data_IF_704352469441
#
_entry.id   IF_704352469441
#
_cell.length_a   1.000
_cell.length_b   1.000
_cell.length_c   1.000
_cell.angle_alpha   90.00
_cell.angle_beta   90.00
_cell.angle_gamma   90.00
#
_symmetry.space_group_name_H-M   'P 1'
#
loop_
_entity.id
_entity.type
_entity.pdbx_description
1 polymer ?
#
# COMPACT_ATOMS: atom_id res chain seq x y z
N UNK A 1 -3.35 -8.13 7.94
CA UNK A 1 -3.41 -7.23 6.31
C UNK A 1 -2.98 -8.15 5.15
N UNK A 2 -4.00 -8.30 4.50
CA UNK A 2 -3.25 -8.74 3.19
C UNK A 2 -3.04 -7.96 2.16
N UNK A 3 -2.04 -8.04 1.61
CA UNK A 3 -1.71 -7.11 -0.01
C UNK A 3 -1.16 -7.70 -0.90
N UNK A 4 -0.75 -6.49 -1.96
CA UNK A 4 0.29 -7.02 -2.77
C UNK A 4 0.57 -5.21 -3.56
N UNK A 5 2.32 -5.09 -4.14
CA UNK A 5 2.71 -4.54 -4.64
C UNK A 5 3.06 -4.80 -5.83
N UNK A 6 2.85 -3.59 -6.80
CA UNK A 6 3.23 -3.59 -8.07
C UNK A 6 3.90 -2.81 -8.74
N UNK A 7 4.67 -2.91 -9.35
CA UNK A 7 6.10 -1.76 -9.71
C UNK A 7 6.07 -2.09 -11.14
N UNK A 8 5.85 -1.34 -11.94
CA UNK A 8 5.83 -1.50 -13.53
C UNK A 8 7.01 0.22 -13.94
N UNK A 9 7.69 0.00 -14.70
CA UNK A 9 8.10 1.25 -15.66
C UNK A 9 7.36 1.43 -16.55
N UNK A 10 7.33 2.87 -17.01
CA UNK A 10 6.42 3.21 -18.16
C UNK A 10 6.90 2.92 -20.06
N UNK A 11 5.96 2.77 -20.68
CA UNK A 11 6.78 2.88 -21.62
C UNK A 11 6.48 4.48 -22.06
N UNK A 12 7.53 4.18 -22.93
CA UNK A 12 8.80 3.54 -23.44
C UNK A 12 10.09 3.00 -21.90
N UNK A 13 10.26 1.66 -22.15
CA UNK A 13 11.26 1.64 -21.27
C UNK A 13 12.84 2.62 -20.78
N UNK A 14 13.37 1.87 -19.85
CA UNK A 14 14.65 2.70 -19.76
C UNK A 14 14.93 4.31 -19.66
N UNK A 15 13.40 4.97 -19.42
CA UNK A 15 13.34 6.38 -19.03
C UNK A 15 13.40 6.77 -17.42
N UNK A 16 13.64 5.48 -16.94
CA UNK A 16 13.40 6.06 -15.12
C UNK A 16 12.17 6.45 -14.39
N UNK A 17 11.09 6.08 -15.17
CA UNK A 17 9.70 6.99 -14.92
C UNK A 17 8.75 5.45 -14.96
N UNK A 18 8.51 5.67 -12.98
CA UNK A 18 7.85 4.20 -13.01
C UNK A 18 6.35 4.89 -12.28
N UNK A 19 5.29 3.59 -12.32
CA UNK A 19 4.30 3.92 -11.99
C UNK A 19 4.11 2.54 -10.64
N UNK A 20 4.62 3.05 -8.98
CA UNK A 20 4.38 2.56 -7.76
C UNK A 20 2.90 2.10 -7.43
N UNK A 21 2.53 0.85 -7.25
CA UNK A 21 1.28 0.85 -6.45
C UNK A 21 0.99 -0.39 -5.03
N UNK A 22 0.16 -0.22 -4.28
CA UNK A 22 0.05 -1.03 -3.17
C UNK A 22 -1.94 -1.27 -3.39
N UNK A 23 -2.19 -2.70 -3.39
CA UNK A 23 -3.61 -3.11 -3.29
C UNK A 23 -3.42 -3.60 -1.94
N UNK A 24 -4.12 -3.32 -0.96
CA UNK A 24 -4.95 -4.45 0.33
C UNK A 24 -6.10 -4.21 0.85
N UNK A 25 -6.14 -5.12 1.58
CA UNK A 25 -7.54 -5.15 2.16
C UNK A 25 -7.33 -5.52 3.99
N UNK A 26 -8.28 -5.13 4.48
CA UNK A 26 -8.41 -5.85 6.17
C UNK A 26 -10.07 -5.53 6.66
N UNK A 27 -10.41 -6.38 7.92
CA UNK A 27 -9.41 -7.08 8.24
C UNK A 27 -8.87 -8.35 7.69
N UNK A 28 -8.03 -9.17 8.04
CA UNK A 28 -7.41 -10.54 7.30
C UNK A 28 -8.46 -11.35 7.07
N UNK A 29 -9.15 -12.22 8.35
CA UNK A 29 -10.02 -12.88 8.50
C UNK A 29 -11.67 -12.55 8.23
N UNK A 30 -11.75 -11.60 8.21
CA UNK A 30 -13.03 -10.82 7.48
C UNK A 30 -12.58 -9.59 7.08
N UNK A 31 -12.47 -9.98 5.48
CA UNK A 31 -12.07 -8.07 4.50
C UNK A 31 -13.29 -7.10 5.04
N UNK A 32 -13.23 -6.08 4.94
CA UNK A 32 -14.54 -4.93 5.24
C UNK A 32 -13.74 -3.83 4.39
N UNK A 33 -12.36 -3.77 4.32
CA UNK A 33 -12.12 -2.34 3.67
C UNK A 33 -11.07 -2.44 2.46
N UNK A 34 -11.09 -2.51 1.11
CA UNK A 34 -10.20 -2.49 0.26
C UNK A 34 -9.39 -0.88 0.26
N UNK A 35 -7.70 -0.93 0.39
CA UNK A 35 -7.17 0.78 -0.21
C UNK A 35 -6.33 0.03 -1.08
N UNK A 36 -6.28 1.12 -2.32
CA UNK A 36 -5.80 0.81 -3.64
C UNK A 36 -5.04 2.02 -3.92
N UNK A 37 -3.44 1.98 -3.69
CA UNK A 37 -2.80 3.28 -3.53
C UNK A 37 -1.96 3.40 -4.97
N UNK A 38 -1.74 4.23 -5.61
CA UNK A 38 -1.35 4.40 -7.09
C UNK A 38 -0.51 5.84 -6.84
N UNK A 39 0.83 5.62 -7.25
CA UNK A 39 1.76 6.90 -7.56
C UNK A 39 2.52 6.68 -8.98
N UNK A 40 2.09 7.66 -9.43
CA UNK A 40 2.35 7.79 -10.72
C UNK A 40 3.67 9.03 -10.71
N UNK A 41 5.00 8.40 -11.25
CA UNK A 41 5.89 8.99 -11.58
C UNK A 41 7.00 9.52 -10.06
N UNK A 42 6.91 8.90 -9.24
CA UNK A 42 7.19 9.29 -8.10
C UNK A 42 8.38 10.29 -8.02
N UNK A 43 8.30 11.63 -7.57
CA UNK A 43 9.24 12.75 -7.88
C UNK A 43 10.34 12.54 -7.21
N UNK A 44 11.53 11.31 -7.45
CA UNK A 44 12.79 11.06 -6.62
C UNK A 44 13.48 10.53 -7.03
N UNK A 45 15.00 10.27 -7.65
CA UNK A 45 15.60 9.68 -7.81
C UNK A 45 15.76 8.17 -8.25
N UNK A 46 15.27 7.81 -7.14
CA UNK A 46 14.85 6.22 -7.21
C UNK A 46 13.33 5.85 -7.16
N UNK A 47 12.48 5.60 -8.64
CA UNK A 47 10.98 5.85 -8.28
C UNK A 47 10.50 3.73 -7.99
N UNK A 48 11.32 3.31 -8.30
CA UNK A 48 10.79 1.66 -8.22
C UNK A 48 10.33 1.06 -7.58
N UNK A 49 10.26 2.01 -6.24
CA UNK A 49 9.85 1.19 -4.80
C UNK A 49 8.89 1.42 -4.53
N UNK A 50 8.05 0.16 -4.39
CA UNK A 50 6.73 0.12 -3.91
C UNK A 50 6.01 0.86 -2.24
N UNK A 51 7.64 1.14 -1.68
CA UNK A 51 7.62 1.26 -0.46
C UNK A 51 6.51 2.41 -0.47
N UNK A 52 6.78 3.76 -1.22
CA UNK A 52 5.97 4.93 -1.23
C UNK A 52 4.17 4.58 -1.27
N UNK A 53 3.59 4.00 -2.01
CA UNK A 53 2.31 3.39 -1.90
C UNK A 53 1.80 2.11 -0.46
N UNK A 54 3.20 1.46 -0.40
CA UNK A 54 2.58 0.70 0.74
C UNK A 54 2.39 1.32 2.16
N UNK A 55 3.23 2.60 2.35
CA UNK A 55 3.53 3.31 3.08
C UNK A 55 2.19 4.51 3.90
N UNK A 56 1.72 5.20 1.97
CA UNK A 56 0.83 5.60 2.20
C UNK A 56 -0.68 4.76 2.93
N UNK A 57 -0.38 3.39 2.13
CA UNK A 57 -1.69 2.72 2.49
C UNK A 57 -1.93 2.40 3.45
N UNK A 58 -0.66 2.85 4.24
CA UNK A 58 -0.46 1.87 5.85
C UNK A 58 -0.86 3.28 6.40
N UNK A 59 -1.11 4.60 6.33
CA UNK A 59 -1.60 5.41 6.80
C UNK A 59 -2.59 5.90 6.81
N UNK A 60 -3.19 5.84 5.82
CA UNK A 60 -4.85 5.46 5.10
C UNK A 60 -5.53 4.61 6.08
N UNK A 61 -5.18 3.01 6.01
CA UNK A 61 -5.85 2.21 6.95
C UNK A 61 -5.80 2.71 8.42
N UNK A 62 -4.57 3.14 8.66
CA UNK A 62 -4.56 3.27 10.35
C UNK A 62 -5.71 4.61 10.84
N UNK A 63 -5.84 5.66 9.53
CA UNK A 63 -6.76 6.80 10.03
C UNK A 63 -8.36 6.46 9.89
N UNK A 64 -8.00 5.20 8.72
CA UNK A 64 -9.64 5.15 8.77
C UNK A 64 -10.52 3.76 9.42
N UNK A 65 -9.71 2.99 10.51
CA UNK A 65 -10.15 1.85 10.84
C UNK A 65 -10.86 2.31 12.19
N UNK A 66 -10.62 3.26 12.79
CA UNK A 66 -11.02 4.13 14.04
C UNK A 66 -12.64 4.19 13.75
N UNK A 67 -12.84 5.07 12.61
CA UNK A 67 -14.01 5.74 12.07
C UNK A 67 -14.81 4.08 11.79
N UNK A 68 -14.08 3.46 11.20
CA UNK A 68 -15.15 1.95 10.82
C UNK A 68 -15.27 1.30 11.84
N UNK A 69 -14.89 1.69 13.26
CA UNK A 69 -15.08 0.01 14.02
C UNK A 69 -14.50 -1.27 13.92
N UNK A 70 -12.85 -1.01 13.22
CA UNK A 70 -12.17 -1.91 12.84
C UNK A 70 -11.05 -2.11 14.06
N UNK A 71 -11.47 -2.81 14.77
CA UNK A 71 -10.37 -3.08 16.05
C UNK A 71 -9.06 -3.72 15.60
N UNK A 72 -7.61 -3.22 16.07
CA UNK A 72 -6.55 -4.12 16.01
C UNK A 72 -6.58 -5.42 16.67
N UNK A 73 -6.73 -6.69 15.56
CA UNK A 73 -6.27 -7.84 16.65
C UNK A 73 -5.05 -7.97 16.92
N UNK A 74 -5.41 -8.21 18.32
CA UNK A 74 -3.94 -8.37 19.69
C UNK A 74 -3.30 -9.55 19.05
N UNK A 75 -2.96 -9.85 17.74
CA UNK A 75 -2.22 -11.13 17.66
C UNK A 75 -0.27 -10.71 16.79
N UNK A 76 0.02 -9.86 17.26
CA UNK A 76 1.59 -9.21 16.76
C UNK A 76 2.37 -8.96 18.14
N UNK A 77 2.10 -9.74 19.48
CA UNK A 77 3.49 -9.85 20.37
C UNK A 77 4.38 -11.41 20.09
N UNK A 78 5.53 -10.71 19.30
CA UNK A 78 6.50 -11.61 18.60
C UNK A 78 7.58 -11.39 19.67
N UNK A 79 7.66 -13.02 20.20
CA UNK A 79 8.94 -13.25 20.81
C UNK A 79 10.12 -13.05 20.01
#
# INVERSE_FOLDING_TARGET
>A
MGGKTGTAEKLPRGNGKYLVSFIGYAPQENPEVVVYVVVDEPNVPGQASSSYATELSSKIMTEIFPYLGIEKSADAEGN
#
